data_IF_261351337674
#
_entry.id   IF_261351337674
#
_cell.length_a   1.000
_cell.length_b   1.000
_cell.length_c   1.000
_cell.angle_alpha   90.00
_cell.angle_beta   90.00
_cell.angle_gamma   90.00
#
_symmetry.space_group_name_H-M   'P 1'
#
loop_
_entity.id
_entity.type
_entity.pdbx_description
1 polymer ?
#
# COMPACT_ATOMS: atom_id res chain seq x y z
N UNK A 1 -12.12 5.72 13.58
CA UNK A 1 -11.01 5.63 13.09
C UNK A 1 -10.80 6.54 12.10
N UNK A 2 -9.46 7.43 11.46
CA UNK A 2 -9.18 7.87 10.68
C UNK A 2 -7.72 8.26 10.46
N UNK A 3 -7.66 8.77 9.17
CA UNK A 3 -6.38 8.94 7.88
C UNK A 3 -6.09 10.41 8.16
N UNK A 4 -4.83 10.88 8.64
CA UNK A 4 -4.60 12.73 8.00
C UNK A 4 -4.28 12.45 6.65
N UNK A 5 -4.44 13.22 5.35
CA UNK A 5 -4.22 12.93 4.51
C UNK A 5 -3.73 14.25 3.96
N UNK A 6 -2.48 14.99 3.32
CA UNK A 6 -2.21 15.96 2.26
C UNK A 6 -3.61 16.46 1.50
N UNK A 7 -3.97 17.67 1.83
CA UNK A 7 -4.92 18.45 1.15
C UNK A 7 -4.82 18.21 -0.48
N UNK A 8 -3.90 18.05 -1.08
CA UNK A 8 -3.55 17.81 -2.48
C UNK A 8 -4.30 16.23 -2.83
N UNK A 9 -4.58 15.53 -1.98
CA UNK A 9 -5.19 14.04 -2.64
C UNK A 9 -6.81 14.54 -2.56
N UNK A 10 -7.11 15.54 -1.97
CA UNK A 10 -8.57 15.82 -2.23
C UNK A 10 -8.94 17.06 -3.01
N UNK A 11 -8.17 18.00 -3.33
CA UNK A 11 -8.24 19.12 -4.15
C UNK A 11 -6.66 19.17 -5.16
N UNK A 12 -6.72 18.61 -6.12
CA UNK A 12 -5.24 18.25 -6.82
C UNK A 12 -4.76 19.91 -7.04
N UNK A 13 -5.38 20.88 -7.62
CA UNK A 13 -5.05 22.17 -7.86
C UNK A 13 -4.50 22.54 -6.99
N UNK A 14 -4.01 22.39 -5.90
CA UNK A 14 -3.47 22.36 -4.87
C UNK A 14 -1.58 22.60 -4.83
N UNK A 15 -1.53 21.32 -5.94
CA UNK A 15 -0.13 21.16 -5.90
C UNK A 15 0.53 22.20 -7.39
N UNK A 16 1.98 22.07 -7.14
CA UNK A 16 3.01 22.73 -8.11
C UNK A 16 2.37 22.91 -9.70
N UNK A 17 2.27 24.04 -10.23
CA UNK A 17 1.82 23.53 -11.54
C UNK A 17 2.85 22.52 -12.53
N UNK A 18 2.22 22.16 -12.95
CA UNK A 18 3.02 20.92 -14.26
C UNK A 18 3.59 19.71 -13.63
N UNK A 19 2.97 19.70 -12.69
CA UNK A 19 4.04 17.95 -11.89
C UNK A 19 3.04 17.14 -11.56
N UNK A 20 1.62 17.06 -11.92
CA UNK A 20 0.33 16.12 -11.40
C UNK A 20 0.15 15.63 -12.58
N UNK A 21 0.50 14.50 -12.81
CA UNK A 21 0.07 13.38 -13.61
C UNK A 21 -1.11 12.65 -13.59
N UNK A 22 -1.49 11.71 -14.43
CA UNK A 22 -2.98 11.79 -14.64
C UNK A 22 -2.85 10.05 -13.50
N UNK A 23 -1.90 9.19 -13.75
CA UNK A 23 -1.31 8.21 -12.52
C UNK A 23 -1.40 8.37 -11.26
N UNK A 24 -1.16 9.77 -10.76
CA UNK A 24 -1.13 10.67 -9.69
C UNK A 24 -2.70 11.11 -9.48
N UNK A 25 -3.35 11.42 -10.04
CA UNK A 25 -4.99 11.67 -9.78
C UNK A 25 -5.47 10.13 -9.84
N UNK A 26 -5.88 9.56 -10.54
CA UNK A 26 -5.90 8.19 -10.06
C UNK A 26 -5.24 6.97 -8.97
N UNK A 27 -4.39 7.33 -8.54
CA UNK A 27 -3.93 7.10 -6.92
C UNK A 27 -4.65 8.08 -5.89
N UNK A 28 -5.08 9.15 -6.23
CA UNK A 28 -5.79 9.94 -5.23
C UNK A 28 -6.94 9.41 -5.05
N UNK A 29 -7.36 9.33 -6.47
CA UNK A 29 -9.37 8.98 -6.18
C UNK A 29 -9.36 7.66 -5.36
N UNK A 30 -8.58 6.56 -6.06
CA UNK A 30 -8.12 5.37 -5.25
C UNK A 30 -8.23 5.10 -4.08
N UNK A 31 -7.34 6.27 -3.32
CA UNK A 31 -6.88 6.61 -1.94
C UNK A 31 -8.59 6.65 -1.30
N UNK A 32 -9.04 7.48 -1.76
CA UNK A 32 -10.78 8.29 -1.36
C UNK A 32 -11.14 6.81 -1.74
N UNK A 33 -11.34 6.21 -2.53
CA UNK A 33 -12.18 5.42 -2.57
C UNK A 33 -12.03 3.88 -1.73
N UNK A 34 -10.59 3.42 -0.94
CA UNK A 34 -10.04 2.91 0.05
C UNK A 34 -10.99 3.11 1.53
N UNK A 35 -11.17 5.26 1.77
CA UNK A 35 -11.20 5.21 3.21
C UNK A 35 -12.87 4.93 2.70
N UNK A 36 -13.40 5.47 1.72
CA UNK A 36 -15.50 5.17 1.90
C UNK A 36 -15.42 4.02 2.07
N UNK A 37 -14.74 2.97 1.30
CA UNK A 37 -14.66 1.03 0.97
C UNK A 37 -14.52 0.83 2.74
N UNK A 38 -14.04 1.07 3.56
CA UNK A 38 -13.80 0.90 4.44
C UNK A 38 -14.24 1.58 5.83
N UNK A 39 -15.01 2.53 5.11
CA UNK A 39 -15.37 3.47 6.33
C UNK A 39 -14.71 4.31 7.52
N UNK A 40 -13.11 4.83 6.53
CA UNK A 40 -12.26 5.10 7.27
C UNK A 40 -12.45 7.10 6.69
N UNK A 41 -12.25 7.50 7.78
CA UNK A 41 -12.57 8.99 8.20
C UNK A 41 -11.47 9.74 7.29
N UNK A 42 -11.51 10.88 6.69
CA UNK A 42 -10.56 11.37 5.82
C UNK A 42 -10.32 12.97 6.43
N UNK A 43 -9.24 13.38 7.05
CA UNK A 43 -8.78 14.38 8.00
C UNK A 43 -7.78 15.41 7.31
N UNK A 44 -8.14 16.60 6.43
CA UNK A 44 -7.02 16.75 5.58
C UNK A 44 -6.14 17.41 6.43
N UNK A 45 -4.84 17.34 6.54
CA UNK A 45 -3.78 17.94 6.82
C UNK A 45 -3.37 19.91 6.94
N UNK A 46 -3.19 20.35 7.37
CA UNK A 46 -2.83 21.89 6.64
C UNK A 46 -1.47 21.82 5.72
N UNK A 47 -1.45 22.39 4.72
CA UNK A 47 -0.72 22.38 3.23
C UNK A 47 0.54 23.89 3.69
N UNK A 48 1.47 23.64 4.77
CA UNK A 48 2.43 25.00 4.59
C UNK A 48 2.79 25.35 3.50
N UNK A 49 3.05 24.50 2.77
CA UNK A 49 3.50 25.02 0.87
C UNK A 49 2.90 25.84 0.47
N UNK A 50 1.31 25.65 0.88
CA UNK A 50 0.35 26.41 -0.30
C UNK A 50 -0.25 27.54 0.50
N UNK A 51 0.40 27.23 2.03
CA UNK A 51 -0.11 28.86 2.54
C UNK A 51 0.81 30.00 2.62
N UNK A 52 1.99 28.90 1.94
CA UNK A 52 3.34 30.09 2.11
C UNK A 52 3.60 30.67 0.36
N UNK A 53 3.41 29.70 -0.33
CA UNK A 53 3.41 29.92 -1.42
C UNK A 53 2.38 30.32 -2.80
N UNK A 54 0.70 29.91 -2.08
CA UNK A 54 -0.45 29.78 -2.75
C UNK A 54 -0.69 28.47 -3.83
N UNK A 55 -1.37 28.49 -3.82
CA UNK A 55 -2.02 27.47 -4.75
C UNK A 55 -0.94 27.37 -6.16
N UNK A 56 -1.53 28.46 -6.74
CA UNK A 56 -1.29 28.72 -8.24
C UNK A 56 0.84 28.92 -8.41
N UNK A 57 1.27 28.27 -7.99
CA UNK A 57 3.38 28.24 -7.76
C UNK A 57 3.69 27.31 -8.78
N UNK A 58 4.99 27.38 -9.03
CA UNK A 58 5.94 26.94 -9.78
C UNK A 58 6.32 25.65 -9.09
N UNK A 59 7.11 24.45 -9.24
CA UNK A 59 8.00 23.60 -8.39
C UNK A 59 9.45 24.28 -7.87
N UNK A 60 9.97 23.69 -7.15
CA UNK A 60 11.10 23.61 -6.12
C UNK A 60 11.79 22.76 -5.41
N UNK A 61 12.58 23.30 -4.71
CA UNK A 61 13.28 22.83 -3.65
C UNK A 61 13.00 23.55 -2.19
N UNK A 62 13.04 22.56 -1.22
CA UNK A 62 12.57 23.31 0.10
C UNK A 62 13.90 24.38 0.36
N UNK A 63 15.36 24.00 -0.07
CA UNK A 63 16.36 24.57 -0.11
C UNK A 63 16.42 26.26 -0.49
N UNK A 64 15.91 26.79 -1.68
CA UNK A 64 15.36 27.45 -3.07
C UNK A 64 13.99 28.14 -2.20
N UNK A 65 13.17 27.92 -1.68
CA UNK A 65 12.03 28.65 -1.52
C UNK A 65 11.10 28.20 -0.03
N UNK A 66 11.45 27.58 0.00
CA UNK A 66 10.93 27.36 1.57
C UNK A 66 12.02 27.96 3.12
N UNK A 67 13.61 27.64 2.90
CA UNK A 67 14.50 27.36 3.92
C UNK A 67 14.63 28.69 4.51
N UNK A 68 13.35 29.36 5.18
CA UNK A 68 13.48 30.93 6.29
C UNK A 68 12.57 30.25 7.10
N UNK A 69 13.18 31.60 7.91
CA UNK A 69 12.34 32.00 9.13
C UNK A 69 11.23 31.93 9.52
N UNK A 70 10.41 32.80 8.92
CA UNK A 70 8.97 32.44 8.10
C UNK A 70 8.44 31.32 7.74
N UNK A 71 8.62 30.80 7.19
CA UNK A 71 8.31 29.42 6.72
C UNK A 71 8.68 28.11 7.79
N UNK A 72 9.10 28.15 8.87
CA UNK A 72 9.41 27.54 9.92
C UNK A 72 8.50 28.24 11.13
N UNK A 73 8.14 29.49 11.18
CA UNK A 73 6.92 29.40 12.00
C UNK A 73 5.97 29.12 11.60
N UNK A 74 6.11 29.02 10.40
CA UNK A 74 4.53 28.50 9.55
C UNK A 74 4.75 26.69 9.96
N UNK A 75 5.31 26.42 9.93
CA UNK A 75 5.49 24.89 10.09
C UNK A 75 5.33 24.86 11.90
N UNK A 76 5.77 25.74 12.44
CA UNK A 76 5.68 25.30 14.13
C UNK A 76 3.78 25.41 14.17
N UNK A 77 2.84 26.55 13.73
CA UNK A 77 2.01 26.87 13.82
C UNK A 77 1.24 25.31 13.08
N UNK A 78 1.50 25.04 12.01
CA UNK A 78 0.49 23.59 11.29
C UNK A 78 1.15 22.47 12.28
N UNK A 79 2.26 22.27 12.39
CA UNK A 79 2.99 20.97 14.17
C UNK A 79 1.85 20.99 15.27
N UNK A 80 1.58 22.24 15.77
CA UNK A 80 0.24 22.56 16.94
C UNK A 80 -0.60 22.18 16.39
N UNK A 81 -1.23 22.52 15.66
CA UNK A 81 -3.10 22.13 15.05
C UNK A 81 -2.53 20.92 15.10
N UNK A 82 -2.05 20.20 14.39
CA UNK A 82 -2.04 18.93 14.27
C UNK A 82 -1.87 18.09 14.94
N UNK A 83 -1.40 18.13 16.05
CA UNK A 83 -0.74 17.59 17.42
C UNK A 83 -2.31 17.97 18.12
N UNK A 84 -2.65 19.26 18.46
CA UNK A 84 -3.59 19.53 19.36
C UNK A 84 -4.95 18.42 18.40
N UNK A 85 -4.97 18.59 17.31
CA UNK A 85 -6.13 17.46 16.95
C UNK A 85 -5.91 16.16 17.27
N UNK A 86 -4.56 15.69 17.23
CA UNK A 86 -4.19 13.87 17.57
C UNK A 86 -4.82 14.17 19.23
N UNK A 87 -4.20 14.92 19.91
CA UNK A 87 -4.93 14.57 21.17
C UNK A 87 -5.91 14.52 22.12
N UNK A 88 -6.76 15.45 20.60
CA UNK A 88 -8.47 15.18 21.04
C UNK A 88 -9.09 14.22 20.28
N UNK A 89 -8.80 13.16 19.66
CA UNK A 89 -9.47 12.83 18.71
C UNK A 89 -8.59 11.35 18.58
N UNK A 90 -7.62 10.82 18.91
CA UNK A 90 -6.68 9.81 19.57
C UNK A 90 -5.70 9.71 18.40
N UNK A 91 -4.62 8.67 18.12
CA UNK A 91 -4.25 8.71 17.09
C UNK A 91 -4.49 7.94 15.37
N UNK A 92 -4.36 8.63 14.52
CA UNK A 92 -4.57 8.20 13.07
C UNK A 92 -4.34 7.12 13.12
N UNK A 93 -4.81 6.42 12.06
CA UNK A 93 -4.45 4.67 11.45
C UNK A 93 -2.93 5.53 10.72
N UNK A 94 -2.79 6.23 9.77
CA UNK A 94 -1.64 7.13 9.36
C UNK A 94 -1.74 7.93 9.22
N UNK A 95 -0.44 8.76 8.86
CA UNK A 95 -0.62 9.67 7.59
C UNK A 95 -0.36 9.65 6.59
N UNK A 96 -1.05 10.47 5.43
CA UNK A 96 -0.89 10.55 4.14
C UNK A 96 -0.35 11.13 3.10
N UNK A 97 0.61 10.79 2.97
CA UNK A 97 1.73 12.19 2.08
C UNK A 97 2.35 11.64 0.89
N UNK A 98 2.90 12.81 0.04
CA UNK A 98 3.06 12.75 -1.64
C UNK A 98 3.90 12.64 -1.25
N UNK A 99 5.18 11.87 -1.72
CA UNK A 99 6.77 11.72 -1.95
C UNK A 99 7.18 12.74 -3.35
N UNK A 100 8.10 12.82 -3.48
CA UNK A 100 8.69 14.51 -3.80
C UNK A 100 8.20 15.64 -3.72
N UNK A 101 7.29 15.56 -2.43
CA UNK A 101 7.09 17.17 -1.73
C UNK A 101 8.23 17.71 -0.86
N UNK A 102 9.01 18.35 -1.12
CA UNK A 102 9.51 19.26 -0.07
C UNK A 102 9.33 19.00 1.31
N UNK A 103 7.89 19.36 1.49
CA UNK A 103 7.07 19.48 2.99
C UNK A 103 6.58 18.26 3.29
N UNK A 104 5.89 17.40 2.46
CA UNK A 104 5.10 16.09 2.15
C UNK A 104 5.54 14.95 1.79
N UNK A 105 6.55 14.86 1.67
CA UNK A 105 7.29 13.34 1.11
C UNK A 105 6.99 12.67 2.24
N UNK A 106 7.10 11.26 2.12
CA UNK A 106 7.23 10.18 3.12
C UNK A 106 8.82 9.73 3.09
N UNK A 107 8.74 8.92 1.70
CA UNK A 107 9.64 7.96 1.44
C UNK A 107 11.15 8.91 1.20
N UNK A 108 10.74 9.87 -0.02
CA UNK A 108 11.71 10.78 -0.72
C UNK A 108 11.05 12.20 -0.45
N UNK A 109 12.07 12.54 -0.30
CA UNK A 109 11.55 14.57 -0.33
C UNK A 109 12.37 14.95 -1.86
N UNK A 110 12.36 16.58 -1.87
CA UNK A 110 13.36 17.13 -2.42
C UNK A 110 13.83 18.39 -1.56
N UNK A 111 14.45 18.32 -0.61
CA UNK A 111 15.21 19.27 0.40
C UNK A 111 16.33 20.45 -0.51
N UNK A 112 17.09 19.50 -1.59
CA UNK A 112 17.90 20.32 -2.53
C UNK A 112 16.78 20.13 -3.93
N UNK A 113 18.10 20.53 -5.02
CA UNK A 113 17.53 20.36 -6.41
C UNK A 113 17.50 18.58 -6.94
N UNK A 114 17.85 17.83 -6.07
CA UNK A 114 17.81 16.57 -6.30
C UNK A 114 17.14 15.28 -4.85
N UNK A 115 16.26 14.50 -5.67
CA UNK A 115 15.57 14.22 -5.04
C UNK A 115 16.34 13.09 -3.65
N UNK A 116 15.91 13.38 -2.62
CA UNK A 116 16.68 12.69 -1.44
C UNK A 116 16.12 11.27 -0.33
N UNK A 117 16.30 10.73 0.25
CA UNK A 117 15.35 9.91 1.20
C UNK A 117 14.70 10.40 1.96
N UNK A 118 13.42 10.47 2.42
CA UNK A 118 13.26 10.23 4.02
C UNK A 118 12.09 11.62 3.54
N UNK A 119 11.05 12.13 5.20
CA UNK A 119 10.54 12.56 4.89
C UNK A 119 10.21 14.15 4.43
N UNK A 120 9.40 14.67 3.97
CA UNK A 120 9.49 15.80 3.46
C UNK A 120 9.08 17.14 5.10
N UNK A 121 9.56 18.61 4.85
CA UNK A 121 9.91 19.01 6.51
C UNK A 121 8.81 19.05 6.83
N UNK A 122 7.39 18.78 6.79
CA UNK A 122 6.43 18.60 7.70
C UNK A 122 6.31 17.38 8.36
N UNK A 123 6.57 16.69 7.39
CA UNK A 123 6.05 15.37 8.25
C UNK A 123 6.97 14.55 8.88
N UNK A 124 8.71 14.97 8.95
CA UNK A 124 9.35 14.87 9.59
C UNK A 124 9.05 15.34 10.81
N UNK A 125 8.28 16.29 11.46
CA UNK A 125 7.63 16.64 12.85
C UNK A 125 6.72 15.84 13.35
N UNK A 126 6.75 14.20 12.46
CA UNK A 126 5.63 13.47 13.09
C UNK A 126 6.16 11.74 13.22
N UNK A 127 7.86 12.01 13.13
CA UNK A 127 8.24 10.47 13.18
C UNK A 127 7.94 9.54 14.30
N UNK A 128 6.83 9.71 15.27
CA UNK A 128 6.15 8.56 15.76
C UNK A 128 5.05 8.15 15.34
N UNK A 129 4.43 9.20 14.46
CA UNK A 129 2.98 8.41 13.44
C UNK A 129 3.86 8.08 12.08
N UNK A 130 2.76 6.77 11.65
CA UNK A 130 2.84 5.70 10.86
C UNK A 130 3.28 6.88 9.74
N UNK A 131 4.11 6.81 8.80
CA UNK A 131 3.37 7.81 7.30
C UNK A 131 3.30 6.46 6.00
N UNK A 132 2.61 6.89 4.81
CA UNK A 132 2.59 6.12 3.82
C UNK A 132 2.12 7.07 2.71
N UNK A 133 3.23 7.16 1.50
CA UNK A 133 2.74 7.12 -0.04
C UNK A 133 1.36 7.49 -0.13
N UNK A 134 1.05 8.08 -1.03
CA UNK A 134 -0.39 7.96 -1.63
C UNK A 134 -0.60 6.89 -2.95
N UNK A 135 0.20 6.45 -3.44
CA UNK A 135 0.64 5.66 -4.22
C UNK A 135 0.65 4.38 -3.46
N UNK A 136 1.29 4.14 -2.54
CA UNK A 136 1.39 2.84 -1.52
C UNK A 136 -0.21 2.62 -0.95
N UNK A 137 -0.35 3.87 -0.41
CA UNK A 137 -1.90 3.81 0.29
C UNK A 137 -2.93 3.43 -0.77
N UNK A 138 -3.20 3.86 -1.80
CA UNK A 138 -4.04 2.89 -2.81
C UNK A 138 -3.79 2.20 -3.93
N UNK A 139 -2.88 1.10 -3.46
CA UNK A 139 -2.91 -0.13 -3.12
C UNK A 139 -3.85 -0.79 -2.37
N UNK A 140 -4.74 -1.77 -2.34
CA UNK A 140 -5.53 -2.19 -1.62
C UNK A 140 -6.34 -3.56 -1.71
N UNK A 141 -6.36 -4.03 -3.18
CA UNK A 141 -7.18 -5.10 -3.60
C UNK A 141 -5.81 -5.75 -3.68
N UNK A 142 -6.22 -7.38 -2.98
CA UNK A 142 -5.13 -8.08 -2.95
C UNK A 142 -5.91 -9.35 -3.78
N UNK A 143 -5.15 -9.77 -4.33
CA UNK A 143 -5.39 -11.64 -4.88
C UNK A 143 -4.56 -12.35 -3.88
N UNK A 144 -5.43 -13.66 -3.40
CA UNK A 144 -4.83 -14.53 -2.20
C UNK A 144 -4.63 -15.66 -3.06
N UNK A 145 -3.21 -15.74 -3.51
CA UNK A 145 -3.25 -17.26 -4.71
C UNK A 145 -2.64 -18.24 -3.33
N UNK A 146 -2.96 -19.39 -3.28
CA UNK A 146 -2.46 -20.50 -2.36
C UNK A 146 -3.36 -21.65 -2.54
N UNK A 147 -2.44 -23.15 -2.49
CA UNK A 147 -3.16 -24.45 -2.18
C UNK A 147 -4.73 -23.90 -1.56
N UNK A 148 -5.85 -24.57 -2.51
CA UNK A 148 -6.94 -24.58 -1.45
C UNK A 148 -7.75 -26.12 -1.43
N UNK A 149 -6.77 -27.35 -1.65
CA UNK A 149 -7.54 -28.68 -1.99
C UNK A 149 -7.60 -29.50 -0.89
N UNK A 150 -7.15 -29.19 0.33
CA UNK A 150 -7.88 -30.04 1.54
C UNK A 150 -8.30 -28.44 2.54
N UNK A 151 -8.74 -29.33 4.16
CA UNK A 151 -9.60 -28.20 4.65
C UNK A 151 -8.13 -27.55 5.59
N UNK A 152 -7.45 -28.00 6.26
CA UNK A 152 -6.45 -27.18 6.66
C UNK A 152 -5.69 -25.94 5.63
N UNK A 153 -5.37 -26.46 4.40
CA UNK A 153 -4.90 -24.96 3.44
C UNK A 153 -6.44 -24.41 3.52
N UNK A 154 -7.81 -24.28 3.24
CA UNK A 154 -8.72 -24.00 3.36
C UNK A 154 -9.10 -22.64 4.42
N UNK A 155 -8.84 -23.50 5.65
CA UNK A 155 -8.81 -22.91 6.83
C UNK A 155 -7.80 -21.81 7.41
N UNK A 156 -6.11 -22.13 6.36
CA UNK A 156 -5.61 -21.54 6.70
C UNK A 156 -5.91 -20.01 5.72
N UNK A 157 -6.25 -20.26 4.21
CA UNK A 157 -6.31 -18.99 3.91
C UNK A 157 -7.43 -18.10 4.08
N UNK A 158 -8.72 -18.88 4.94
CA UNK A 158 -9.13 -18.06 5.44
C UNK A 158 -8.87 -17.16 6.78
N UNK A 159 -7.65 -17.59 7.69
CA UNK A 159 -7.01 -16.62 8.56
C UNK A 159 -6.14 -16.01 8.21
N UNK A 160 -5.39 -15.77 6.80
CA UNK A 160 -4.69 -15.21 5.97
C UNK A 160 -5.71 -13.89 5.20
N UNK A 161 -6.81 -14.08 5.19
CA UNK A 161 -7.95 -14.10 4.47
C UNK A 161 -8.85 -12.34 5.95
N UNK A 162 -8.96 -13.38 6.67
CA UNK A 162 -9.01 -12.12 8.00
C UNK A 162 -8.27 -11.36 8.67
N UNK A 163 -7.11 -11.74 8.74
CA UNK A 163 -5.46 -10.91 8.91
C UNK A 163 -5.67 -9.78 8.22
N UNK A 164 -5.85 -10.02 6.75
CA UNK A 164 -5.52 -9.01 5.65
C UNK A 164 -6.72 -8.21 5.85
N UNK A 165 -7.50 -8.47 5.92
CA UNK A 165 -9.10 -8.09 5.96
C UNK A 165 -9.22 -6.75 7.36
N UNK A 166 -8.72 -6.97 8.39
CA UNK A 166 -8.24 -6.42 9.39
C UNK A 166 -7.41 -5.65 9.92
N UNK A 167 -6.32 -5.04 8.80
CA UNK A 167 -5.51 -4.08 7.98
C UNK A 167 -6.24 -3.51 6.53
N UNK A 168 -7.33 -3.66 6.51
CA UNK A 168 -7.73 -2.89 5.56
C UNK A 168 -8.11 -2.99 4.00
N UNK A 169 -7.75 -3.97 4.08
CA UNK A 169 -7.55 -4.73 2.52
C UNK A 169 -8.41 -5.77 2.01
N UNK A 170 -9.21 -5.29 0.61
CA UNK A 170 -9.83 -5.94 0.13
C UNK A 170 -9.31 -7.53 -0.72
N UNK A 171 -9.53 -8.24 0.39
CA UNK A 171 -8.85 -9.71 -0.43
C UNK A 171 -9.89 -10.85 -1.29
N UNK A 172 -9.41 -10.69 -2.00
CA UNK A 172 -10.12 -11.91 -3.46
C UNK A 172 -9.60 -13.62 -2.81
N UNK A 173 -10.60 -14.03 -2.62
CA UNK A 173 -10.58 -15.44 -2.09
C UNK A 173 -10.86 -16.14 -2.97
N UNK A 174 -9.93 -17.32 -3.92
CA UNK A 174 -10.30 -18.37 -5.13
C UNK A 174 -11.32 -19.14 -4.91
N UNK A 175 -11.04 -19.78 -3.27
CA UNK A 175 -11.99 -21.05 -2.93
C UNK A 175 -13.79 -20.39 -2.72
N UNK A 176 -13.47 -19.06 -2.31
CA UNK A 176 -15.20 -18.55 -2.30
C UNK A 176 -15.94 -19.13 -3.60
N UNK A 177 -15.23 -19.42 -4.83
CA UNK A 177 -15.68 -19.04 -6.61
C UNK A 177 -16.11 -20.64 -6.76
N UNK A 178 -14.93 -21.77 -5.98
CA UNK A 178 -15.00 -22.92 -6.60
C UNK A 178 -16.09 -23.97 -6.35
N UNK A 179 -16.77 -24.81 -6.98
CA UNK A 179 -17.50 -25.76 -6.43
C UNK A 179 -16.78 -27.15 -6.20
N UNK A 180 -17.10 -27.76 -5.16
CA UNK A 180 -15.86 -28.87 -4.20
C UNK A 180 -16.48 -30.19 -4.99
N UNK A 181 -16.85 -30.03 -6.37
CA UNK A 181 -17.52 -31.32 -7.25
C UNK A 181 -15.88 -31.97 -8.31
N UNK A 182 -16.02 -33.34 -8.30
CA UNK A 182 -14.66 -33.80 -8.23
C UNK A 182 -15.14 -33.85 -10.11
N UNK A 183 -16.54 -33.46 -10.48
CA UNK A 183 -17.40 -33.82 -11.86
C UNK A 183 -17.31 -32.49 -12.55
N UNK A 184 -16.40 -31.65 -12.91
CA UNK A 184 -16.88 -30.28 -13.15
C UNK A 184 -16.88 -30.80 -15.57
N UNK A 185 -17.46 -30.25 -16.05
CA UNK A 185 -17.66 -29.75 -17.55
C UNK A 185 -16.81 -29.00 -17.66
N UNK A 186 -15.89 -28.48 -19.23
CA UNK A 186 -15.14 -28.14 -19.90
C UNK A 186 -15.57 -26.97 -19.75
N UNK A 187 -16.88 -26.64 -19.47
CA UNK A 187 -17.49 -25.27 -19.74
C UNK A 187 -17.35 -24.41 -18.46
N UNK A 188 -17.54 -25.00 -17.13
CA UNK A 188 -17.19 -24.56 -15.69
C UNK A 188 -15.54 -24.25 -15.78
N UNK A 189 -14.88 -25.16 -16.05
CA UNK A 189 -13.32 -24.97 -16.11
C UNK A 189 -12.89 -23.29 -16.33
N UNK A 190 -13.60 -23.05 -17.87
CA UNK A 190 -13.51 -21.48 -18.56
C UNK A 190 -14.02 -20.71 -18.41
N UNK A 191 -15.55 -20.96 -17.62
CA UNK A 191 -16.00 -19.83 -16.27
C UNK A 191 -15.06 -19.29 -15.19
N UNK A 192 -14.66 -20.26 -14.45
CA UNK A 192 -13.63 -20.49 -13.12
C UNK A 192 -12.52 -19.67 -13.77
N UNK A 193 -11.40 -20.22 -14.79
CA UNK A 193 -10.19 -19.57 -15.34
C UNK A 193 -10.85 -18.29 -15.02
N UNK A 194 -11.68 -17.49 -15.99
CA UNK A 194 -11.92 -16.38 -16.64
C UNK A 194 -12.13 -15.39 -15.32
N UNK A 195 -13.10 -16.28 -14.36
CA UNK A 195 -13.29 -15.20 -13.55
C UNK A 195 -12.18 -14.90 -12.19
N UNK A 196 -11.13 -15.92 -12.27
CA UNK A 196 -9.67 -15.54 -11.75
C UNK A 196 -9.15 -14.74 -12.24
N UNK A 197 -8.88 -15.08 -13.75
CA UNK A 197 -7.96 -13.88 -14.87
C UNK A 197 -8.81 -12.44 -14.36
N UNK A 198 -9.88 -12.10 -14.78
CA UNK A 198 -10.84 -10.55 -14.19
C UNK A 198 -10.16 -10.62 -12.35
N UNK A 199 -9.97 -11.19 -11.76
CA UNK A 199 -9.67 -11.02 -10.40
C UNK A 199 -8.39 -10.60 -10.22
N UNK A 200 -7.09 -11.03 -11.03
CA UNK A 200 -6.13 -10.86 -10.73
C UNK A 200 -6.13 -9.49 -11.52
N UNK A 201 -6.42 -9.06 -12.76
CA UNK A 201 -6.40 -8.01 -13.76
C UNK A 201 -6.74 -6.92 -12.50
N UNK A 202 -7.70 -7.02 -11.62
CA UNK A 202 -8.29 -5.78 -11.11
C UNK A 202 -7.54 -5.63 -9.93
N UNK A 203 -6.86 -6.76 -9.53
CA UNK A 203 -5.92 -7.00 -7.95
C UNK A 203 -4.88 -6.03 -8.21
N UNK A 204 -4.20 -4.91 -7.18
CA UNK A 204 -3.57 -4.33 -7.13
C UNK A 204 -2.44 -4.91 -6.87
N UNK A 205 -2.42 -6.15 -5.91
CA UNK A 205 -1.05 -6.76 -5.34
C UNK A 205 -1.20 -8.51 -5.10
N UNK A 206 -0.50 -9.45 -5.82
CA UNK A 206 -0.58 -10.73 -5.21
C UNK A 206 0.03 -10.93 -3.67
N UNK A 207 -0.81 -11.76 -2.85
CA UNK A 207 -0.25 -12.48 -1.77
C UNK A 207 -0.06 -14.04 -2.26
N UNK A 208 0.95 -14.61 -2.61
CA UNK A 208 1.35 -16.37 -2.68
C UNK A 208 1.69 -16.94 -1.32
N UNK A 209 1.12 -17.95 -1.11
CA UNK A 209 1.19 -19.05 -0.11
C UNK A 209 2.33 -20.04 -0.79
N UNK A 210 3.23 -19.79 -0.61
CA UNK A 210 4.14 -20.98 -1.49
C UNK A 210 5.22 -21.88 -0.43
N UNK A 211 4.28 -22.45 0.52
CA UNK A 211 4.25 -23.74 1.73
C UNK A 211 4.65 -24.98 0.83
N UNK A 212 5.33 -25.76 1.53
CA UNK A 212 5.58 -27.40 0.74
C UNK A 212 6.93 -27.16 0.38
N UNK A 213 7.28 -28.73 -0.15
CA UNK A 213 9.00 -28.64 -1.04
C UNK A 213 8.64 -28.36 -2.30
N UNK A 214 7.51 -27.54 -2.58
CA UNK A 214 7.74 -27.17 -4.07
C UNK A 214 6.21 -26.40 -4.03
N UNK A 215 6.03 -25.04 -4.43
CA UNK A 215 4.81 -24.08 -4.65
C UNK A 215 4.03 -24.74 -5.26
N UNK A 216 2.37 -24.83 -5.43
CA UNK A 216 1.55 -25.07 -5.94
C UNK A 216 1.52 -24.55 -7.28
N UNK A 217 1.48 -25.29 -8.55
CA UNK A 217 1.37 -25.14 -9.81
C UNK A 217 0.53 -24.13 -10.43
N UNK A 218 -0.62 -24.40 -9.71
CA UNK A 218 -1.57 -22.82 -9.63
C UNK A 218 -1.25 -21.89 -9.17
N UNK A 219 -0.87 -21.47 -7.90
CA UNK A 219 -0.70 -20.57 -7.39
C UNK A 219 0.77 -20.14 -7.95
N UNK A 220 1.97 -20.40 -8.07
CA UNK A 220 2.69 -20.44 -9.16
C UNK A 220 2.84 -19.58 -10.69
N UNK A 221 1.80 -19.90 -10.91
CA UNK A 221 1.03 -19.58 -12.28
C UNK A 221 0.55 -18.33 -12.13
N UNK A 222 -0.48 -17.94 -11.07
CA UNK A 222 -1.04 -16.64 -10.49
C UNK A 222 -0.25 -15.53 -10.12
N UNK A 223 0.99 -16.24 -9.60
CA UNK A 223 2.37 -14.75 -9.34
C UNK A 223 3.22 -14.75 -10.14
N UNK A 224 3.36 -15.61 -11.67
CA UNK A 224 4.03 -15.43 -12.59
C UNK A 224 2.86 -14.47 -13.47
N UNK A 225 1.97 -14.61 -13.33
CA UNK A 225 1.00 -13.73 -13.99
C UNK A 225 1.12 -12.30 -13.99
N UNK A 226 0.91 -11.85 -12.31
CA UNK A 226 1.16 -10.84 -12.06
C UNK A 226 2.27 -10.26 -12.08
N UNK A 227 3.67 -10.78 -11.58
CA UNK A 227 4.92 -10.24 -12.29
C UNK A 227 4.80 -10.03 -13.46
N UNK A 228 4.67 -10.32 -14.05
CA UNK A 228 4.58 -10.18 -15.72
C UNK A 228 3.84 -9.12 -16.03
N UNK A 229 2.67 -8.79 -15.36
CA UNK A 229 1.38 -7.68 -15.32
C UNK A 229 2.78 -6.10 -14.55
N UNK A 230 3.56 -6.31 -13.99
CA UNK A 230 3.97 -5.18 -13.00
C UNK A 230 3.25 -5.10 -11.57
N UNK A 231 2.86 -6.07 -11.51
CA UNK A 231 2.04 -5.93 -9.93
C UNK A 231 2.88 -6.89 -8.77
N UNK A 232 3.23 -6.02 -7.93
CA UNK A 232 3.67 -6.55 -7.04
C UNK A 232 3.69 -7.69 -6.60
N UNK A 233 4.45 -8.65 -5.61
CA UNK A 233 4.08 -10.24 -5.38
C UNK A 233 4.51 -10.59 -4.26
N UNK A 234 3.92 -10.68 -3.04
CA UNK A 234 4.48 -10.85 -1.63
C UNK A 234 4.28 -12.22 -1.72
N UNK A 235 5.25 -13.31 -1.56
CA UNK A 235 5.26 -14.77 -1.10
C UNK A 235 5.37 -14.79 0.44
N UNK A 236 4.37 -15.67 0.85
CA UNK A 236 4.41 -16.09 2.36
C UNK A 236 4.75 -17.33 2.71
N UNK A 237 6.00 -17.50 2.87
CA UNK A 237 6.77 -18.75 3.27
C UNK A 237 6.67 -19.52 4.26
N UNK A 238 5.78 -19.71 5.46
CA UNK A 238 6.08 -20.41 6.61
C UNK A 238 6.74 -21.73 7.48
N UNK A 239 6.99 -22.64 6.13
CA UNK A 239 7.72 -23.50 6.21
C UNK A 239 8.84 -23.62 6.49
N UNK A 240 9.78 -23.68 6.96
CA UNK A 240 11.27 -23.19 7.53
C UNK A 240 12.19 -24.12 6.76
N UNK A 241 11.59 -25.05 6.57
CA UNK A 241 13.01 -25.68 5.32
C UNK A 241 12.77 -24.93 4.03
N UNK A 242 14.60 -24.86 3.54
CA UNK A 242 15.05 -24.78 2.74
C UNK A 242 14.43 -25.65 1.08
N UNK A 243 14.60 -24.86 0.23
CA UNK A 243 14.44 -25.62 -1.20
C UNK A 243 15.73 -26.15 -1.93
N UNK A 244 17.12 -25.70 -1.23
CA UNK A 244 17.99 -25.48 -1.66
C UNK A 244 18.80 -25.17 -0.64
N UNK A 245 20.23 -24.76 -0.70
CA UNK A 245 21.53 -24.35 0.65
C UNK A 245 21.46 -22.85 0.30
N UNK A 246 20.70 -21.56 -0.07
CA UNK A 246 20.45 -20.29 0.14
C UNK A 246 18.69 -20.32 -0.14
N UNK A 247 18.25 -20.90 -1.01
CA UNK A 247 17.25 -20.78 -1.57
C UNK A 247 16.16 -21.14 -0.71
N UNK A 248 15.04 -20.40 -0.65
CA UNK A 248 13.46 -20.45 0.23
C UNK A 248 12.67 -21.17 -0.39
N UNK A 249 12.46 -20.93 -1.93
CA UNK A 249 11.44 -21.60 -2.48
C UNK A 249 12.29 -21.81 -3.55
N UNK A 250 11.59 -21.85 -4.82
CA UNK A 250 12.18 -21.92 -6.23
C UNK A 250 12.60 -20.52 -6.86
N UNK A 251 13.76 -20.44 -7.33
CA UNK A 251 14.33 -19.36 -7.80
C UNK A 251 13.54 -18.14 -8.34
N UNK A 252 12.49 -18.80 -9.04
CA UNK A 252 11.04 -17.71 -10.06
C UNK A 252 10.55 -17.34 -9.29
N UNK A 253 9.98 -17.82 -8.20
CA UNK A 253 9.32 -17.53 -7.06
C UNK A 253 10.12 -16.39 -6.27
N UNK A 254 11.35 -16.49 -6.10
CA UNK A 254 11.84 -15.76 -4.86
C UNK A 254 12.44 -14.61 -5.43
N UNK A 255 12.90 -14.66 -6.58
CA UNK A 255 13.27 -13.28 -7.44
C UNK A 255 11.78 -12.35 -7.67
N UNK A 256 10.88 -12.85 -8.09
CA UNK A 256 9.65 -12.51 -8.55
C UNK A 256 9.10 -11.68 -7.49
N UNK A 257 8.90 -11.65 -6.02
CA UNK A 257 8.80 -11.81 -5.39
C UNK A 257 8.98 -11.20 -3.79
N UNK A 258 8.02 -10.01 -3.00
CA UNK A 258 9.05 -9.78 -1.53
C UNK A 258 9.06 -11.18 -0.79
N UNK A 259 9.59 -12.16 -0.38
CA UNK A 259 9.75 -13.36 0.85
C UNK A 259 9.22 -12.74 2.06
N UNK A 260 7.99 -13.57 2.83
CA UNK A 260 8.10 -12.89 3.89
C UNK A 260 8.01 -14.18 4.82
N UNK A 261 8.83 -14.79 5.38
CA UNK A 261 8.50 -16.28 6.41
C UNK A 261 7.56 -16.32 7.60
N UNK A 262 6.93 -15.02 7.69
CA UNK A 262 5.42 -15.49 8.74
C UNK A 262 4.20 -14.63 8.73
N UNK A 263 3.31 -14.58 9.14
CA UNK A 263 2.37 -13.78 9.10
C UNK A 263 2.56 -12.68 9.42
N UNK A 264 3.12 -12.02 10.44
CA UNK A 264 3.24 -10.80 11.33
C UNK A 264 4.06 -9.82 10.39
N UNK A 265 5.06 -10.37 9.44
CA UNK A 265 5.59 -10.16 8.71
C UNK A 265 4.81 -9.18 6.87
N UNK A 266 3.76 -9.84 6.70
CA UNK A 266 2.52 -9.10 5.97
C UNK A 266 2.76 -8.00 6.09
N UNK A 267 1.42 -7.81 6.88
CA UNK A 267 1.68 -6.48 7.07
C UNK A 267 2.29 -4.99 6.99
N UNK A 268 3.58 -5.45 7.01
CA UNK A 268 4.94 -4.38 6.47
C UNK A 268 5.30 -4.86 5.26
N UNK A 269 5.43 -5.61 4.86
CA UNK A 269 5.12 -5.68 3.20
C UNK A 269 4.37 -5.50 2.58
N UNK A 270 3.31 -5.22 2.86
CA UNK A 270 2.12 -4.73 2.03
C UNK A 270 1.86 -3.55 2.44
N UNK A 271 2.56 -2.73 3.52
CA UNK A 271 2.46 -1.31 3.49
C UNK A 271 1.14 -1.10 3.89
N UNK A 272 0.48 -1.36 5.46
CA UNK A 272 -0.70 -1.63 6.10
C UNK A 272 -1.08 -0.44 6.63
N UNK A 273 -1.67 0.43 6.72
CA UNK A 273 -2.21 1.76 7.21
C UNK A 273 -2.50 1.26 8.95
N UNK A 274 -2.44 0.13 9.40
CA UNK A 274 -2.43 -0.15 10.62
C UNK A 274 -1.01 -0.75 11.70
N UNK A 275 0.24 -0.19 10.70
CA UNK A 275 1.09 -0.54 10.90
C UNK A 275 1.48 0.38 12.38
N UNK A 276 2.40 -0.30 13.39
CA UNK A 276 2.81 0.45 14.53
C UNK A 276 4.31 0.90 14.07
N UNK A 277 4.21 2.18 13.89
CA UNK A 277 6.18 2.18 14.45
C UNK A 277 6.69 1.67 15.97
N UNK A 278 7.15 0.77 15.89
CA UNK A 278 7.67 0.29 17.16
C UNK A 278 8.89 0.85 17.75
#
# INVERSE_FOLDING_TARGET
MYVLLCPCILDPGLRARGITRQSDLDCFSRCIERCRHFGIETVPLPCPETMYLGADRAPGSFEERLNTPAFERLLDRCEEKVRDYIDRHGEPLCILGVDSSPVCGVTSTFRTDEREPGRGAFLSRFPEHHAIDVKAFARYRIYLAAPLFSEAEQMYNRALYDDLSAHFFEVYLPQEVGDTSNTREKVEHRAIFAQHLAALDEADMVVGVVDGADADSGTSWEMGYAFARGKPVIALRTDFRCAGHHELVNLMLEESSAVVTDRTGLPAALQSPRLRER
#
